data_IF_850069329502
#
_entry.id   IF_850069329502
#
_cell.length_a   1.000
_cell.length_b   1.000
_cell.length_c   1.000
_cell.angle_alpha   90.00
_cell.angle_beta   90.00
_cell.angle_gamma   90.00
#
_symmetry.space_group_name_H-M   'P 1'
#
loop_
_entity.id
_entity.type
_entity.pdbx_description
1 polymer ?
#
# COMPACT_ATOMS: atom_id res chain seq x y z
N UNK A 1 18.68 7.30 36.86
CA UNK A 1 18.85 8.31 35.51
C UNK A 1 18.14 7.14 34.96
N UNK A 2 16.74 7.21 34.78
CA UNK A 2 16.30 6.02 33.87
C UNK A 2 15.64 6.94 32.37
N UNK A 3 15.91 7.48 31.63
CA UNK A 3 14.95 7.82 29.90
C UNK A 3 15.28 6.72 29.24
N UNK A 4 14.05 6.34 28.66
CA UNK A 4 13.53 5.81 27.49
C UNK A 4 12.43 5.11 27.96
N UNK A 5 10.60 6.11 27.92
CA UNK A 5 9.56 5.51 27.52
C UNK A 5 9.67 5.59 26.13
N UNK A 6 9.20 3.86 25.84
CA UNK A 6 9.06 3.42 24.18
C UNK A 6 7.68 4.41 23.96
N UNK A 7 8.11 5.54 23.42
CA UNK A 7 6.56 6.37 22.44
C UNK A 7 6.39 4.83 21.24
N UNK A 8 5.76 4.12 21.65
CA UNK A 8 5.15 3.04 20.45
C UNK A 8 3.77 4.27 20.35
N UNK A 9 3.98 5.22 18.96
CA UNK A 9 3.11 5.94 18.80
C UNK A 9 1.88 5.32 18.01
N UNK A 10 0.76 5.47 18.98
CA UNK A 10 -0.79 4.59 18.22
C UNK A 10 -0.53 4.90 16.18
N UNK A 11 -0.30 3.70 15.80
CA UNK A 11 -0.48 3.83 14.75
C UNK A 11 -1.87 4.30 13.76
N UNK A 12 -2.61 4.10 14.29
CA UNK A 12 -4.00 3.88 13.90
C UNK A 12 -4.75 4.34 13.25
N UNK A 13 -4.26 5.86 12.51
CA UNK A 13 -4.46 6.89 11.72
C UNK A 13 -3.25 7.29 11.24
N UNK A 14 -2.94 6.77 10.81
CA UNK A 14 -1.69 7.44 9.76
C UNK A 14 -1.71 6.92 8.31
N UNK A 15 -1.80 7.82 7.64
CA UNK A 15 -1.64 7.54 5.88
C UNK A 15 -0.41 7.60 5.24
N UNK A 16 -0.31 5.76 4.61
CA UNK A 16 0.82 5.20 4.18
C UNK A 16 0.80 5.77 2.56
N UNK A 17 1.95 6.50 1.90
CA UNK A 17 2.03 6.12 0.03
C UNK A 17 2.78 5.20 -0.30
N UNK A 18 2.63 4.59 -1.45
CA UNK A 18 3.39 3.43 -1.74
C UNK A 18 3.66 3.89 -3.06
N UNK A 19 5.23 4.52 -3.32
CA UNK A 19 5.54 4.77 -4.75
C UNK A 19 5.88 3.91 -5.37
N UNK A 20 5.40 3.41 -6.81
CA UNK A 20 6.21 2.59 -7.45
C UNK A 20 7.65 2.88 -7.97
N UNK A 21 8.09 1.83 -8.76
CA UNK A 21 9.68 2.28 -9.28
C UNK A 21 8.71 2.24 -10.99
N UNK A 22 9.91 3.03 -11.60
CA UNK A 22 9.72 2.93 -12.84
C UNK A 22 9.68 1.75 -13.31
N UNK A 23 8.21 1.30 -14.54
CA UNK A 23 8.81 0.19 -14.82
C UNK A 23 7.91 -0.81 -13.94
N UNK A 24 7.20 -0.44 -12.96
CA UNK A 24 6.39 -1.48 -12.19
C UNK A 24 4.92 -0.51 -12.02
N UNK A 25 4.06 -1.19 -12.29
CA UNK A 25 2.15 -0.82 -11.98
C UNK A 25 1.82 -1.57 -11.61
N UNK A 26 0.50 -1.80 -11.74
CA UNK A 26 -0.30 -2.83 -10.71
C UNK A 26 -0.52 -3.95 -11.86
N UNK A 27 -0.48 -2.92 -13.38
CA UNK A 27 -0.86 -4.34 -14.40
C UNK A 27 0.63 -4.95 -14.05
N UNK A 28 1.58 -4.85 -14.00
CA UNK A 28 2.77 -5.58 -13.74
C UNK A 28 2.81 -6.50 -13.14
N UNK A 29 2.39 -6.07 -11.64
CA UNK A 29 2.25 -6.53 -10.87
C UNK A 29 1.01 -8.41 -10.84
N UNK A 30 0.00 -7.55 -11.55
CA UNK A 30 -0.85 -9.07 -12.30
C UNK A 30 -0.31 -9.96 -13.08
N UNK A 31 0.36 -9.06 -14.15
CA UNK A 31 1.24 -10.49 -15.52
C UNK A 31 2.41 -11.07 -14.78
N UNK A 32 2.88 -10.24 -13.36
CA UNK A 32 3.84 -10.88 -12.83
C UNK A 32 3.08 -12.05 -12.18
N UNK A 33 1.88 -12.18 -11.46
CA UNK A 33 1.08 -13.16 -10.59
C UNK A 33 1.19 -12.62 -8.97
N UNK A 34 2.14 -11.28 -8.88
CA UNK A 34 2.07 -10.70 -7.55
C UNK A 34 0.98 -10.35 -7.11
N UNK A 35 -0.28 -9.52 -7.78
CA UNK A 35 -0.60 -8.66 -7.36
C UNK A 35 -2.12 -9.71 -6.19
N UNK A 36 -2.13 -10.52 -6.31
CA UNK A 36 -2.95 -10.97 -4.83
C UNK A 36 -1.92 -10.95 -3.57
N UNK A 37 -1.16 -11.56 -3.74
CA UNK A 37 -0.28 -11.79 -2.92
C UNK A 37 -0.08 -9.95 -2.12
N UNK A 38 0.65 -9.46 -2.55
CA UNK A 38 0.87 -7.77 -2.62
C UNK A 38 -0.38 -7.19 -2.04
N UNK A 39 -1.61 -7.30 -2.53
CA UNK A 39 -2.64 -6.65 -2.23
C UNK A 39 -2.79 -7.46 -0.74
N UNK A 40 -2.77 -8.57 -0.56
CA UNK A 40 -3.02 -8.95 0.67
C UNK A 40 -2.58 -8.83 1.62
N UNK A 41 -1.03 -8.43 1.58
CA UNK A 41 -0.07 -7.56 2.37
C UNK A 41 -0.33 -5.94 3.04
N UNK A 42 -0.59 -5.34 2.14
CA UNK A 42 -1.57 -4.02 2.20
C UNK A 42 -2.52 -4.03 2.65
N UNK A 43 -3.77 -4.90 2.66
CA UNK A 43 -4.80 -4.96 3.55
C UNK A 43 -5.15 -5.14 4.93
N UNK A 44 -3.53 -6.24 5.01
CA UNK A 44 -3.46 -6.26 6.65
C UNK A 44 -2.64 -5.32 6.65
N UNK A 45 -2.06 -4.18 6.12
CA UNK A 45 -0.98 -3.29 6.71
C UNK A 45 -2.55 -2.43 7.25
N UNK A 46 -3.13 -2.27 5.92
CA UNK A 46 -4.19 -0.90 6.36
C UNK A 46 -5.35 -0.79 8.03
N UNK A 47 -5.18 -1.73 7.98
CA UNK A 47 -5.71 -2.18 9.17
C UNK A 47 -4.97 -1.85 10.57
N UNK A 48 -3.68 -1.88 10.53
CA UNK A 48 -2.66 -0.83 11.78
C UNK A 48 -2.94 0.50 11.53
N UNK A 49 -2.45 0.68 9.63
CA UNK A 49 -2.06 2.42 9.67
C UNK A 49 -3.30 3.16 9.26
N UNK A 50 -3.87 2.78 8.41
CA UNK A 50 -5.53 3.34 7.99
C UNK A 50 -5.52 3.38 6.57
N UNK A 51 -5.30 4.97 6.00
CA UNK A 51 -5.61 4.65 4.89
C UNK A 51 -4.22 4.38 3.66
N UNK A 52 -4.41 3.50 2.91
CA UNK A 52 -3.33 3.18 1.70
C UNK A 52 -3.32 3.72 0.58
N UNK A 53 -2.64 4.60 0.09
CA UNK A 53 -2.14 4.91 -1.10
C UNK A 53 -1.47 5.00 -1.87
N UNK A 54 -1.86 4.08 -3.61
CA UNK A 54 -0.82 3.90 -4.38
C UNK A 54 -0.70 4.78 -5.09
N UNK A 55 0.56 5.18 -5.45
CA UNK A 55 1.13 6.03 -6.43
C UNK A 55 1.90 5.63 -7.84
N UNK A 56 1.26 4.89 -8.87
CA UNK A 56 2.16 4.16 -10.02
C UNK A 56 2.22 5.57 -10.76
N UNK A 57 3.33 4.87 -11.79
CA UNK A 57 3.80 5.60 -12.83
C UNK A 57 3.13 4.90 -14.00
N UNK A 58 2.17 4.17 -13.72
CA UNK A 58 1.50 3.14 -14.78
C UNK A 58 0.85 4.63 -15.96
N UNK A 59 0.04 3.91 -17.04
CA UNK A 59 -0.62 4.77 -18.02
C UNK A 59 -2.46 4.48 -17.52
N UNK A 60 -3.24 4.83 -18.38
CA UNK A 60 -4.64 5.41 -18.31
C UNK A 60 -5.08 4.20 -17.72
N UNK A 61 -4.79 2.76 -17.77
CA UNK A 61 -5.39 1.29 -18.04
C UNK A 61 -5.37 0.97 -16.42
N UNK A 62 -4.71 1.75 -15.85
CA UNK A 62 -4.48 1.77 -14.17
C UNK A 62 -5.33 1.78 -13.16
N UNK A 63 -6.45 3.13 -13.96
CA UNK A 63 -7.55 3.40 -13.44
C UNK A 63 -8.55 2.08 -13.29
N UNK A 64 -8.66 0.89 -14.44
CA UNK A 64 -9.09 -0.44 -14.58
C UNK A 64 -9.35 -1.00 -12.88
N UNK A 65 -7.66 -1.06 -12.11
CA UNK A 65 -7.99 -1.46 -11.00
C UNK A 65 -8.23 -0.53 -9.69
N UNK A 66 -8.62 0.13 -9.29
CA UNK A 66 -9.37 1.68 -8.20
C UNK A 66 -10.92 0.09 -8.08
N UNK A 67 -11.59 -0.41 -8.57
CA UNK A 67 -12.08 -1.49 -7.64
C UNK A 67 -11.41 -2.02 -7.14
N UNK A 68 -10.83 -3.14 -6.94
CA UNK A 68 -9.87 -3.86 -6.16
C UNK A 68 -9.46 -3.30 -4.93
N UNK A 69 -8.48 -2.13 -5.24
CA UNK A 69 -8.38 -1.35 -4.10
C UNK A 69 -9.47 -0.60 -3.07
N UNK A 70 -10.16 -0.67 -3.81
CA UNK A 70 -11.52 0.03 -2.86
C UNK A 70 -12.18 -1.21 -2.05
N UNK A 71 -12.23 -2.47 -2.34
CA UNK A 71 -12.88 -3.53 -1.47
C UNK A 71 -11.97 -4.07 -0.52
#
# INVERSE_FOLDING_TARGET
>A
MSFRTNRVSSVNNMGVAVFFTRGMSIEEWNKAGLLEREMAFYRRLSKKVGRICFVTYGDSDDSRYCDDLAS
#
